data_IF_655889164427
#
_entry.id   IF_655889164427
#
_cell.length_a   1.000
_cell.length_b   1.000
_cell.length_c   1.000
_cell.angle_alpha   90.00
_cell.angle_beta   90.00
_cell.angle_gamma   90.00
#
_symmetry.space_group_name_H-M   'P 1'
#
loop_
_entity.id
_entity.type
_entity.pdbx_description
1 polymer ?
#
# COMPACT_ATOMS: atom_id res chain seq x y z
N UNK A 1 14.23 -1.32 -3.11
CA UNK A 1 12.34 -2.19 -3.45
C UNK A 1 12.61 -3.17 -3.95
N UNK A 2 11.84 -4.40 -4.16
CA UNK A 2 11.88 -5.64 -4.79
C UNK A 2 10.24 -5.81 -5.72
N UNK A 3 10.95 -6.04 -7.17
CA UNK A 3 9.08 -6.09 -7.99
C UNK A 3 9.00 -7.96 -7.47
N UNK A 4 7.27 -7.63 -7.28
CA UNK A 4 6.62 -8.68 -6.97
C UNK A 4 5.93 -9.33 -8.13
N UNK A 5 5.69 -8.33 -8.96
CA UNK A 5 5.16 -9.43 -10.01
C UNK A 5 5.45 -7.92 -11.34
N UNK A 6 5.38 -8.47 -12.71
CA UNK A 6 5.71 -7.40 -13.40
C UNK A 6 5.12 -5.92 -13.19
N UNK A 7 5.98 -5.41 -13.48
CA UNK A 7 5.86 -3.68 -13.07
C UNK A 7 5.54 -3.36 -11.59
N UNK A 8 5.19 -4.07 -10.50
CA UNK A 8 4.69 -3.81 -9.21
C UNK A 8 5.88 -3.90 -8.34
N UNK A 9 5.98 -2.67 -7.50
CA UNK A 9 7.69 -2.91 -6.95
C UNK A 9 6.75 -2.64 -5.69
N UNK A 10 7.38 -2.80 -4.67
CA UNK A 10 7.64 -2.78 -3.24
C UNK A 10 8.46 -2.58 -2.71
N UNK A 11 8.65 -1.16 -1.87
CA UNK A 11 9.78 -0.40 -1.28
C UNK A 11 9.23 -0.16 0.24
N UNK A 12 10.58 0.97 0.46
CA UNK A 12 10.34 1.56 2.06
C UNK A 12 10.82 2.81 1.18
N UNK A 13 11.11 3.78 2.57
CA UNK A 13 10.96 5.52 2.05
C UNK A 13 12.25 6.05 1.63
N UNK A 14 13.61 4.72 1.52
CA UNK A 14 14.48 5.49 1.11
C UNK A 14 14.81 4.76 -0.35
N UNK A 15 13.60 3.93 -0.59
CA UNK A 15 14.01 3.92 -2.25
C UNK A 15 12.89 4.13 -3.26
N UNK A 16 11.84 5.08 -2.77
CA UNK A 16 11.32 6.03 -3.02
C UNK A 16 12.19 7.40 -3.02
N UNK A 17 12.50 8.05 -2.05
CA UNK A 17 13.51 9.55 -2.41
C UNK A 17 14.87 9.10 -2.81
N UNK A 18 14.92 7.77 -3.05
CA UNK A 18 16.40 7.59 -3.59
C UNK A 18 16.66 7.17 -4.87
N UNK A 19 15.84 6.61 -5.41
CA UNK A 19 15.19 5.82 -6.46
C UNK A 19 14.46 6.33 -7.45
N UNK A 20 13.20 6.79 -6.89
CA UNK A 20 12.01 6.48 -7.74
C UNK A 20 11.62 8.45 -7.80
N UNK A 21 12.08 8.93 -6.88
CA UNK A 21 10.92 10.31 -6.57
C UNK A 21 11.40 11.36 -7.71
N UNK A 22 12.42 11.25 -8.77
CA UNK A 22 12.57 11.62 -10.03
C UNK A 22 12.52 10.93 -11.09
N UNK A 23 12.29 10.08 -11.27
CA UNK A 23 11.94 8.76 -12.77
C UNK A 23 10.97 9.53 -13.19
N UNK A 24 10.80 9.34 -14.82
CA UNK A 24 9.62 9.53 -15.30
C UNK A 24 9.12 8.06 -15.46
N UNK A 25 7.79 7.28 -15.69
CA UNK A 25 7.25 6.34 -16.23
C UNK A 25 6.58 5.98 -14.63
N UNK A 26 6.84 6.59 -13.67
CA UNK A 26 6.19 5.70 -12.31
C UNK A 26 5.10 6.28 -11.96
N UNK A 27 4.29 5.14 -11.50
CA UNK A 27 3.25 5.65 -10.50
C UNK A 27 3.32 5.29 -8.97
N UNK A 28 3.40 6.19 -7.75
CA UNK A 28 3.70 5.69 -6.62
C UNK A 28 3.00 6.16 -5.78
N UNK A 29 2.61 4.96 -4.69
CA UNK A 29 1.13 4.68 -3.27
C UNK A 29 2.30 5.23 -2.40
N UNK A 30 2.26 6.17 -2.18
CA UNK A 30 2.92 6.94 -0.26
C UNK A 30 1.64 5.69 0.36
N UNK A 31 2.17 4.93 0.92
CA UNK A 31 1.28 4.06 1.67
C UNK A 31 1.27 4.03 3.10
N UNK A 32 1.84 5.75 3.54
CA UNK A 32 2.13 6.06 4.77
C UNK A 32 1.78 7.49 5.35
N UNK A 33 0.93 7.72 6.03
CA UNK A 33 0.64 9.34 6.60
C UNK A 33 2.33 10.18 6.58
N UNK A 34 2.83 9.24 7.29
CA UNK A 34 4.21 10.39 7.29
C UNK A 34 5.23 10.18 6.57
N UNK A 35 6.45 11.12 5.92
CA UNK A 35 5.65 12.72 5.66
C UNK A 35 4.73 13.18 5.02
N UNK A 36 4.68 12.19 3.64
CA UNK A 36 3.74 12.42 2.36
C UNK A 36 2.35 13.11 2.84
N UNK A 37 1.33 12.47 3.58
CA UNK A 37 0.42 12.74 3.40
C UNK A 37 0.60 14.44 4.35
N UNK A 38 0.96 14.32 5.30
CA UNK A 38 1.43 15.56 6.01
C UNK A 38 2.12 16.87 5.00
N UNK A 39 3.20 16.34 4.56
CA UNK A 39 3.43 17.36 3.88
C UNK A 39 2.27 17.55 2.32
N UNK A 40 1.28 16.74 1.82
CA UNK A 40 0.17 16.96 1.14
C UNK A 40 -0.74 18.22 1.15
N UNK A 41 -1.38 18.08 2.10
CA UNK A 41 -1.75 18.59 3.26
C UNK A 41 -1.31 19.98 4.03
N UNK A 42 -0.39 20.03 4.18
CA UNK A 42 0.14 21.25 4.93
C UNK A 42 -0.29 21.28 6.86
N UNK A 43 -0.49 20.39 6.98
CA UNK A 43 -1.22 20.36 8.59
C UNK A 43 0.03 20.51 9.40
N UNK A 44 -0.03 20.78 10.63
CA UNK A 44 0.79 20.79 11.44
C UNK A 44 0.45 19.83 12.95
N UNK A 45 -0.77 20.23 12.92
CA UNK A 45 -1.28 19.16 14.45
C UNK A 45 -1.04 17.54 14.01
N UNK A 46 -1.95 17.12 14.88
CA UNK A 46 -1.87 15.57 14.97
C UNK A 46 -2.31 14.70 13.28
N UNK A 47 -2.92 15.55 12.54
CA UNK A 47 -4.02 15.04 11.50
C UNK A 47 -4.44 15.99 10.55
N UNK A 48 -4.57 15.79 9.52
CA UNK A 48 -5.48 16.43 8.86
C UNK A 48 -6.97 17.15 9.61
N UNK A 49 -7.53 18.02 9.41
CA UNK A 49 -9.23 18.67 9.48
C UNK A 49 -9.96 17.36 9.02
N UNK A 50 -11.00 16.53 9.83
CA UNK A 50 -11.53 15.46 9.48
C UNK A 50 -12.93 15.48 8.38
N UNK A 51 -12.70 17.09 8.20
CA UNK A 51 -14.01 17.31 7.39
C UNK A 51 -13.36 17.77 5.53
N UNK A 52 -12.11 17.57 5.81
CA UNK A 52 -11.49 17.76 4.51
C UNK A 52 -11.28 16.61 3.21
N UNK A 53 -11.69 16.88 2.58
CA UNK A 53 -12.13 16.26 0.82
C UNK A 53 -10.91 15.14 0.86
N UNK A 54 -9.85 15.37 1.45
CA UNK A 54 -8.48 14.39 1.01
C UNK A 54 -7.91 13.96 2.52
N UNK A 55 -8.38 13.76 3.11
CA UNK A 55 -8.52 13.27 4.81
C UNK A 55 -7.68 12.09 4.81
N UNK A 56 -8.29 11.22 3.81
CA UNK A 56 -8.10 9.75 4.08
C UNK A 56 -6.78 9.72 2.63
N UNK A 57 -7.40 10.24 1.21
CA UNK A 57 -6.58 10.17 0.57
C UNK A 57 -6.44 11.76 -0.50
N UNK A 58 -5.08 11.65 -0.35
CA UNK A 58 -5.02 12.95 -1.50
C UNK A 58 -4.62 12.26 -2.88
N UNK A 59 -4.42 13.23 -3.86
CA UNK A 59 -3.75 13.09 -5.31
C UNK A 59 -3.77 13.63 -5.92
N UNK A 60 -1.96 13.33 -6.84
CA UNK A 60 -1.70 14.40 -7.77
C UNK A 60 -1.09 13.39 -8.83
N UNK A 61 -0.77 13.92 -9.96
CA UNK A 61 -0.84 13.40 -11.28
C UNK A 61 -0.10 12.07 -10.97
N UNK A 62 1.17 11.55 -10.77
CA UNK A 62 1.75 10.24 -10.42
C UNK A 62 1.55 10.12 -9.15
N UNK A 63 1.11 10.14 -7.98
CA UNK A 63 1.17 9.72 -6.88
C UNK A 63 -0.40 9.49 -6.20
N UNK A 64 0.00 8.55 -5.71
CA UNK A 64 -1.61 8.76 -4.51
C UNK A 64 -0.96 8.74 -2.96
N UNK A 65 -1.48 9.47 -2.61
CA UNK A 65 -0.69 9.69 -1.19
C UNK A 65 -1.93 9.08 0.01
N UNK A 66 -1.32 8.70 0.53
CA UNK A 66 -2.45 7.51 2.20
C UNK A 66 -2.08 8.03 3.38
N UNK A 67 -3.30 8.37 3.76
CA UNK A 67 -3.59 8.70 5.28
C UNK A 67 -2.95 7.52 6.31
N UNK A 68 -2.15 6.78 6.12
CA UNK A 68 -2.04 5.06 6.37
C UNK A 68 -1.54 4.93 7.20
N UNK A 69 -2.02 4.80 8.61
CA UNK A 69 -0.93 4.56 9.99
C UNK A 69 -0.40 2.97 10.41
N UNK A 70 0.52 2.50 10.58
CA UNK A 70 1.15 1.49 11.25
C UNK A 70 0.99 1.32 12.79
N UNK A 71 -0.34 0.64 13.18
CA UNK A 71 -0.65 0.17 14.29
C UNK A 71 -1.23 -0.88 14.53
N UNK A 72 -1.47 -1.68 15.85
CA UNK A 72 -1.90 -2.86 16.10
C UNK A 72 -3.18 -3.12 16.09
N UNK A 73 -4.33 -2.00 15.90
CA UNK A 73 -5.94 -2.34 16.21
C UNK A 73 -6.32 -1.46 14.38
N UNK A 74 -6.82 -2.37 13.87
CA UNK A 74 -7.58 -2.63 12.56
C UNK A 74 -8.44 -1.23 12.33
N UNK A 75 -8.89 -0.85 13.83
CA UNK A 75 -10.52 0.40 13.26
C UNK A 75 -9.58 1.59 12.70
N UNK A 76 -8.73 1.69 13.23
CA UNK A 76 -7.51 2.61 12.01
C UNK A 76 -7.54 2.97 10.80
N UNK A 77 -7.26 1.58 10.17
CA UNK A 77 -7.31 1.00 8.60
C UNK A 77 -8.23 1.39 7.97
N UNK A 78 -8.78 2.44 7.68
CA UNK A 78 -9.94 2.57 6.46
C UNK A 78 -10.24 1.79 5.80
N UNK A 79 -11.45 0.61 5.08
CA UNK A 79 -11.25 -0.23 3.85
C UNK A 79 -10.83 0.64 2.40
N UNK A 80 -11.42 1.95 2.50
CA UNK A 80 -11.28 3.25 1.25
C UNK A 80 -9.96 2.98 0.63
N UNK A 81 -9.08 3.22 2.12
CA UNK A 81 -7.84 3.41 2.01
C UNK A 81 -6.84 2.40 1.48
N UNK A 82 -7.19 0.94 1.57
CA UNK A 82 -6.73 0.10 0.91
C UNK A 82 -7.46 -0.17 -0.39
N UNK A 83 -8.57 0.38 -0.91
CA UNK A 83 -9.28 -0.35 -2.24
C UNK A 83 -8.87 1.09 -3.08
N UNK A 84 -8.48 2.22 -2.42
CA UNK A 84 -7.73 3.26 -3.47
C UNK A 84 -6.42 2.94 -3.65
N UNK A 85 -5.37 2.11 -3.25
CA UNK A 85 -4.65 1.64 -3.31
C UNK A 85 -4.37 0.37 -4.10
N UNK A 86 -5.34 -0.43 -4.04
CA UNK A 86 -5.50 -1.54 -5.12
C UNK A 86 -5.84 -0.93 -6.31
N UNK A 87 -6.96 -0.44 -6.64
CA UNK A 87 -7.56 0.37 -7.87
C UNK A 87 -6.15 1.62 -8.00
N UNK A 88 -5.61 1.74 -7.18
CA UNK A 88 -4.47 2.53 -8.03
C UNK A 88 -3.15 1.77 -8.78
N UNK A 89 -3.06 0.43 -8.18
CA UNK A 89 -2.56 0.07 -8.80
C UNK A 89 -2.68 -0.61 -10.35
N UNK A 90 -3.84 -1.37 -10.32
CA UNK A 90 -4.97 -1.48 -11.20
C UNK A 90 -4.36 -0.96 -12.89
N UNK A 91 -4.75 0.83 -12.54
CA UNK A 91 -5.14 1.50 -13.39
C UNK A 91 -3.92 2.37 -13.72
N UNK A 92 -2.75 2.03 -13.22
CA UNK A 92 -1.35 2.18 -13.96
C UNK A 92 -0.60 1.32 -14.23
N UNK A 93 -0.84 -0.37 -13.73
CA UNK A 93 0.51 -1.36 -13.68
C UNK A 93 0.61 -1.77 -15.42
N UNK A 94 -0.29 -1.33 -16.27
CA UNK A 94 -0.08 -1.77 -17.70
C UNK A 94 1.06 -1.07 -18.46
N UNK A 95 0.88 0.54 -18.18
CA UNK A 95 2.03 1.30 -18.99
C UNK A 95 2.77 2.13 -17.97
N UNK A 96 3.27 1.73 -16.66
CA UNK A 96 3.89 2.28 -16.03
C UNK A 96 4.41 1.45 -14.75
N UNK A 97 5.83 1.71 -14.32
CA UNK A 97 6.17 1.04 -13.32
C UNK A 97 5.41 1.78 -11.85
N UNK A 98 4.78 0.73 -10.72
CA UNK A 98 3.97 0.84 -9.79
C UNK A 98 4.68 0.75 -8.42
N UNK A 99 5.06 2.03 -7.64
CA UNK A 99 5.78 1.67 -6.05
C UNK A 99 4.67 1.77 -5.34
N UNK A 100 4.39 0.75 -4.89
CA UNK A 100 3.76 0.67 -2.97
C UNK A 100 4.88 1.22 -1.95
N UNK A 101 4.95 1.52 -1.20
CA UNK A 101 6.03 1.81 -0.36
C UNK A 101 4.77 2.84 0.92
N UNK A 102 5.95 2.31 1.96
CA UNK A 102 5.27 2.78 3.46
C UNK A 102 6.57 3.54 4.21
N UNK A 103 7.42 3.78 4.91
CA UNK A 103 8.33 4.15 5.62
C UNK A 103 9.33 2.63 5.80
N UNK A 104 9.38 1.85 6.07
CA UNK A 104 9.61 0.59 6.44
C UNK A 104 10.06 -0.47 5.29
N UNK A 105 8.81 -0.03 4.78
CA UNK A 105 8.27 -1.61 3.71
C UNK A 105 7.79 -2.95 4.25
N UNK A 106 7.62 -2.64 5.15
CA UNK A 106 7.63 -4.44 5.57
C UNK A 106 5.50 -4.68 6.09
N UNK A 107 5.16 -3.60 6.42
CA UNK A 107 3.43 -3.72 7.08
C UNK A 107 2.71 -3.47 5.64
N UNK A 108 2.22 -1.89 6.08
CA UNK A 108 1.69 -1.55 5.19
C UNK A 108 1.38 -1.61 3.35
N UNK A 109 2.76 -1.24 3.01
CA UNK A 109 3.07 -1.63 1.47
C UNK A 109 2.74 -3.19 1.25
N UNK A 110 3.48 -3.66 2.36
CA UNK A 110 4.02 -5.44 2.36
C UNK A 110 2.07 -6.15 2.04
N UNK A 111 1.19 -5.43 2.45
CA UNK A 111 -0.03 -6.05 3.20
C UNK A 111 -0.77 -5.73 1.86
N UNK A 112 -0.87 -4.49 1.26
CA UNK A 112 -1.38 -3.92 -0.13
C UNK A 112 -0.90 -5.05 -1.34
N UNK A 113 0.86 -4.94 -1.39
CA UNK A 113 1.02 -6.27 -2.60
C UNK A 113 0.46 -7.87 -2.48
N UNK A 114 0.35 -8.29 -0.96
CA UNK A 114 -0.02 -9.23 -0.96
C UNK A 114 -1.29 -9.44 -1.30
N UNK A 115 -2.23 -8.68 -0.67
CA UNK A 115 -3.64 -8.67 -1.58
C UNK A 115 -3.71 -8.51 -2.88
N UNK A 116 -3.19 -7.59 -3.26
CA UNK A 116 -3.24 -7.53 -5.26
C UNK A 116 -2.97 -8.80 -5.81
N UNK A 117 -1.55 -9.42 -5.52
CA UNK A 117 -1.50 -10.57 -5.94
C UNK A 117 -2.14 -11.89 -5.91
N UNK A 118 -2.90 -11.51 -4.72
CA UNK A 118 -3.91 -12.95 -4.13
C UNK A 118 -5.36 -12.33 -4.92
N UNK A 119 -5.54 -11.14 -4.99
CA UNK A 119 -6.67 -11.03 -6.05
C UNK A 119 -6.90 -11.12 -7.31
N UNK A 120 -5.53 -11.01 -7.80
CA UNK A 120 -5.34 -11.29 -8.92
C UNK A 120 -4.64 -13.29 -9.46
N UNK A 121 -5.07 -13.82 -8.43
CA UNK A 121 -4.79 -14.89 -8.46
C UNK A 121 -3.26 -15.35 -8.79
N UNK A 122 -2.21 -14.69 -8.42
CA UNK A 122 -0.72 -14.59 -8.83
C UNK A 122 0.18 -15.53 -7.44
N UNK A 123 -0.77 -15.83 -6.45
CA UNK A 123 -0.39 -16.38 -5.27
C UNK A 123 -1.40 -17.03 -5.04
N UNK A 124 -1.33 -18.52 -4.02
CA UNK A 124 -2.57 -19.07 -3.21
C UNK A 124 -3.71 -17.89 -2.63
N UNK A 125 -4.63 -18.05 -2.64
CA UNK A 125 -5.97 -17.24 -2.11
C UNK A 125 -7.04 -17.76 -1.45
N UNK A 126 -6.88 -19.25 -1.65
CA UNK A 126 -7.83 -20.01 -0.54
C UNK A 126 -8.04 -19.15 1.18
N UNK A 127 -6.50 -19.02 1.32
CA UNK A 127 -6.54 -18.39 2.68
C UNK A 127 -5.87 -17.23 2.94
N UNK A 128 -5.93 -16.45 3.79
CA UNK A 128 -4.45 -15.17 4.15
C UNK A 128 -3.27 -16.25 4.56
N UNK A 129 -3.54 -17.24 5.23
CA UNK A 129 -2.16 -18.13 5.70
C UNK A 129 -1.55 -18.46 4.54
N UNK A 130 -2.37 -19.52 3.39
CA UNK A 130 -1.38 -19.92 2.26
C UNK A 130 -0.76 -18.72 1.80
N UNK A 131 -1.17 -17.42 1.26
CA UNK A 131 -0.73 -16.10 0.68
C UNK A 131 0.10 -15.71 1.37
N UNK A 132 0.68 -15.49 2.81
CA UNK A 132 1.53 -15.47 3.07
C UNK A 132 2.45 -16.08 3.46
N UNK A 133 2.62 -17.28 3.26
CA UNK A 133 3.56 -17.99 3.13
C UNK A 133 4.45 -18.31 1.54
N UNK A 134 3.64 -18.00 0.81
CA UNK A 134 3.71 -17.94 -0.49
C UNK A 134 4.57 -16.36 -0.94
N UNK A 135 3.56 -15.52 -0.39
CA UNK A 135 4.10 -14.32 -0.36
C UNK A 135 5.29 -13.81 0.33
N UNK A 136 6.06 -14.55 1.26
CA UNK A 136 7.48 -13.99 2.02
C UNK A 136 8.44 -15.29 0.88
N UNK A 137 8.26 -15.56 0.37
CA UNK A 137 8.79 -16.54 -0.46
C UNK A 137 9.44 -15.24 -1.75
N UNK A 138 8.11 -14.16 -2.07
CA UNK A 138 8.53 -13.30 -3.26
C UNK A 138 9.24 -12.12 -2.65
N UNK A 139 8.97 -11.79 -1.27
CA UNK A 139 9.19 -10.42 -0.67
C UNK A 139 9.18 -10.75 0.84
N UNK A 140 10.62 -11.09 0.80
CA UNK A 140 11.11 -11.41 2.50
C UNK A 140 11.26 -10.42 3.57
N UNK A 141 11.26 -9.04 3.03
CA UNK A 141 10.75 -7.89 4.00
C UNK A 141 9.41 -7.58 4.60
N UNK A 142 8.42 -9.03 4.37
CA UNK A 142 7.29 -8.84 4.70
C UNK A 142 7.17 -9.22 6.23
N UNK A 143 6.49 -8.22 7.21
CA UNK A 143 6.48 -8.42 8.42
C UNK A 143 5.73 -7.58 8.79
N UNK A 144 4.21 -7.72 9.03
CA UNK A 144 3.28 -6.92 9.05
C UNK A 144 2.83 -6.35 10.39
N UNK A 145 2.11 -5.08 11.02
CA UNK A 145 1.96 -4.98 12.11
C UNK A 145 0.87 -6.16 12.70
N UNK A 146 0.20 -5.95 13.20
CA UNK A 146 -0.95 -6.29 13.66
C UNK A 146 -2.35 -6.27 13.36
N UNK A 147 -2.37 -4.80 13.28
CA UNK A 147 -3.74 -4.11 12.56
C UNK A 147 -3.46 -4.57 10.74
N UNK A 148 -2.21 -4.34 10.27
CA UNK A 148 -2.76 -4.55 8.56
C UNK A 148 -2.94 -6.16 8.53
N UNK A 149 -2.44 -7.48 9.38
CA UNK A 149 -3.05 -8.36 9.57
C UNK A 149 -4.36 -8.41 9.52
N UNK A 150 -4.69 -8.14 10.95
CA UNK A 150 -6.19 -8.44 11.15
C UNK A 150 -7.23 -7.94 9.82
N UNK A 151 -7.00 -6.53 9.54
CA UNK A 151 -7.81 -6.02 8.55
C UNK A 151 -7.26 -7.19 7.24
N UNK A 152 -6.36 -7.11 6.92
CA UNK A 152 -5.81 -8.53 5.36
C UNK A 152 -7.04 -9.80 5.57
N UNK A 153 -7.24 -10.42 6.94
CA UNK A 153 -7.75 -11.13 7.17
C UNK A 153 -9.08 -10.53 7.55
N UNK A 154 -9.76 -9.55 7.74
CA UNK A 154 -11.09 -9.51 8.17
C UNK A 154 -11.89 -9.36 6.40
N UNK A 155 -11.01 -8.89 5.93
CA UNK A 155 -11.70 -8.47 4.23
C UNK A 155 -11.16 -9.22 3.46
N UNK A 156 -10.48 -10.57 3.61
CA UNK A 156 -10.19 -11.51 2.84
C UNK A 156 -10.66 -11.74 1.35
N UNK A 157 -12.20 -12.58 2.06
CA UNK A 157 -12.93 -12.71 0.70
C UNK A 157 -13.61 -11.51 -0.20
N UNK A 158 -13.48 -10.26 0.37
CA UNK A 158 -13.87 -9.32 -0.23
C UNK A 158 -12.77 -9.04 -1.30
N UNK A 159 -11.86 -9.36 -1.17
CA UNK A 159 -10.71 -8.92 -2.09
C UNK A 159 -10.14 -10.64 -2.88
N UNK A 160 -10.44 -11.85 -2.22
CA UNK A 160 -10.07 -12.70 -2.83
C UNK A 160 -11.39 -13.72 -3.74
N UNK A 161 -12.71 -13.42 -3.53
CA UNK A 161 -13.97 -13.94 -4.37
C UNK A 161 -14.24 -13.16 -5.81
N UNK A 162 -13.65 -14.21 -6.74
CA UNK A 162 -13.96 -13.97 -8.29
C UNK A 162 -15.29 -14.34 -8.61
#
# INVERSE_FOLDING_TARGET
MKEICKNLFLGNQFDYENQVRFEEGWFVIHACKEPYHRQALAYRGSGAPKNHPEYLIARRNNRLILNLIDVDKMSYIPKEIIDAALSGIETNISDKKVLVHCNQGQSRSAIIGLLYLASKGLIPNSTLTEAEEAFKQIYSGYNPSKGMFDFANYYWEDYTRT
#
